data_IF_300869922786
#
_entry.id   IF_300869922786
#
_cell.length_a   1.000
_cell.length_b   1.000
_cell.length_c   1.000
_cell.angle_alpha   90.00
_cell.angle_beta   90.00
_cell.angle_gamma   90.00
#
_symmetry.space_group_name_H-M   'P 1'
#
loop_
_entity.id
_entity.type
_entity.pdbx_description
1 polymer ?
#
# COMPACT_ATOMS: atom_id res chain seq x y z
N UNK A 1 -4.53 46.69 -26.64
CA UNK A 1 -3.63 45.46 -26.57
C UNK A 1 -3.33 45.36 -25.41
N UNK A 2 -2.88 46.20 -24.55
CA UNK A 2 -1.92 45.68 -23.78
C UNK A 2 -3.09 45.21 -22.45
N UNK A 3 -3.78 45.37 -22.44
CA UNK A 3 -5.48 44.65 -21.70
C UNK A 3 -5.13 43.02 -21.55
N UNK A 4 -5.48 42.58 -22.81
CA UNK A 4 -5.43 41.71 -23.45
C UNK A 4 -4.38 40.50 -23.24
N UNK A 5 -2.95 41.24 -23.57
CA UNK A 5 -1.66 40.58 -22.99
C UNK A 5 -2.18 40.01 -21.23
N UNK A 6 -2.36 41.13 -20.79
CA UNK A 6 -1.41 41.50 -19.01
C UNK A 6 -3.28 39.68 -18.58
N UNK A 7 -4.12 39.98 -19.72
CA UNK A 7 -5.26 38.91 -19.56
C UNK A 7 -4.60 37.43 -19.64
N UNK A 8 -4.05 37.36 -20.76
CA UNK A 8 -3.09 36.27 -21.22
C UNK A 8 -2.38 35.67 -20.28
N UNK A 9 -1.09 36.50 -19.80
CA UNK A 9 -0.54 35.87 -19.02
C UNK A 9 -0.82 35.49 -17.74
N UNK A 10 -1.97 35.97 -16.65
CA UNK A 10 -2.65 35.77 -15.85
C UNK A 10 -3.15 34.66 -15.84
N UNK A 11 -3.89 34.18 -16.96
CA UNK A 11 -3.94 32.70 -17.26
C UNK A 11 -2.97 31.54 -17.22
N UNK A 12 -1.93 32.02 -17.81
CA UNK A 12 -1.06 31.02 -17.80
C UNK A 12 -0.29 30.60 -16.67
N UNK A 13 -0.24 31.59 -15.86
CA UNK A 13 0.31 31.80 -14.21
C UNK A 13 -0.85 30.83 -13.39
N UNK A 14 -2.04 31.06 -13.70
CA UNK A 14 -3.11 30.31 -13.14
C UNK A 14 -3.09 29.00 -13.09
N UNK A 15 -2.85 28.65 -14.68
CA UNK A 15 -3.13 27.04 -15.44
C UNK A 15 -1.41 26.49 -14.64
N UNK A 16 -0.57 27.27 -14.21
CA UNK A 16 1.52 26.74 -14.06
C UNK A 16 0.69 26.02 -12.46
N UNK A 17 -0.03 27.20 -12.08
CA UNK A 17 0.08 26.82 -10.41
C UNK A 17 -1.02 25.42 -9.90
N UNK A 18 -1.88 25.36 -11.03
CA UNK A 18 -2.79 24.22 -10.51
C UNK A 18 -2.14 23.12 -10.74
N UNK A 19 -1.54 22.59 -11.98
CA UNK A 19 -0.31 21.66 -12.50
C UNK A 19 0.73 21.71 -10.89
N UNK A 20 1.13 22.46 -10.50
CA UNK A 20 1.97 22.21 -9.33
C UNK A 20 1.35 21.74 -8.62
N UNK A 21 0.26 22.06 -8.07
CA UNK A 21 -0.95 21.25 -6.63
C UNK A 21 -1.00 19.62 -7.20
N UNK A 22 -1.26 19.45 -8.29
CA UNK A 22 -1.43 18.21 -8.71
C UNK A 22 -0.13 17.26 -8.64
N UNK A 23 1.24 17.91 -9.05
CA UNK A 23 2.34 16.98 -8.56
C UNK A 23 2.78 16.76 -7.26
N UNK A 24 2.55 17.68 -6.41
CA UNK A 24 2.67 17.18 -4.88
C UNK A 24 1.69 16.33 -4.58
N UNK A 25 0.65 15.49 -4.83
CA UNK A 25 0.31 14.93 -4.73
C UNK A 25 0.46 13.50 -4.73
N UNK A 26 1.66 13.19 -6.02
CA UNK A 26 1.93 11.92 -6.24
C UNK A 26 3.80 11.50 -5.35
N UNK A 27 3.32 11.41 -4.44
CA UNK A 27 4.86 11.50 -4.24
C UNK A 27 5.68 9.95 -4.02
N UNK A 28 4.42 8.85 -4.42
CA UNK A 28 5.04 7.44 -4.35
C UNK A 28 5.32 7.65 -5.35
N UNK A 29 6.89 6.28 -5.06
CA UNK A 29 7.40 5.58 -6.52
C UNK A 29 7.12 4.72 -7.30
N UNK A 30 5.88 4.84 -7.33
CA UNK A 30 5.44 3.55 -7.77
C UNK A 30 6.02 2.26 -8.91
N UNK A 31 7.03 3.31 -9.40
CA UNK A 31 7.98 2.14 -10.06
C UNK A 31 8.74 1.33 -9.11
N UNK A 32 9.47 1.94 -8.10
CA UNK A 32 10.46 1.47 -7.24
C UNK A 32 10.06 0.36 -6.28
N UNK A 33 8.03 0.38 -6.10
CA UNK A 33 7.10 -0.62 -5.21
C UNK A 33 6.81 -1.78 -6.44
N UNK A 34 6.90 -1.67 -7.14
CA UNK A 34 6.41 -2.73 -8.29
C UNK A 34 7.36 -3.53 -9.08
N UNK A 35 8.95 -3.37 -8.54
CA UNK A 35 9.91 -3.72 -8.42
C UNK A 35 9.75 -4.83 -6.90
N UNK A 36 9.21 -4.56 -6.18
CA UNK A 36 9.06 -5.57 -5.05
C UNK A 36 8.18 -6.35 -5.37
N UNK A 37 8.16 -7.42 -4.35
CA UNK A 37 7.20 -8.84 -4.36
C UNK A 37 5.87 -8.38 -4.30
N UNK A 38 5.12 -9.07 -4.84
CA UNK A 38 3.68 -9.12 -5.14
C UNK A 38 3.02 -9.77 -4.11
N UNK A 39 2.40 -8.83 -3.22
CA UNK A 39 1.27 -10.32 -2.85
C UNK A 39 -0.31 -9.48 -2.50
N UNK A 40 -1.01 -10.67 -2.42
CA UNK A 40 -2.39 -10.14 -2.61
C UNK A 40 -2.88 -11.00 -1.21
N UNK A 41 -3.51 -9.99 -0.31
CA UNK A 41 -4.11 -10.11 1.09
C UNK A 41 -5.27 -11.03 0.84
N UNK A 42 -5.50 -12.03 0.88
CA UNK A 42 -6.76 -13.26 0.99
C UNK A 42 -6.80 -13.48 2.44
N UNK A 43 -6.90 -12.87 3.65
CA UNK A 43 -7.52 -12.55 4.41
C UNK A 43 -7.67 -11.12 5.41
N UNK A 44 -8.66 -10.74 6.20
CA UNK A 44 -8.69 -9.56 6.63
C UNK A 44 -9.92 -9.80 7.27
N UNK A 45 -10.19 -10.09 8.87
CA UNK A 45 -11.40 -9.54 9.44
C UNK A 45 -10.97 -8.13 10.00
N UNK A 46 -12.20 -7.27 10.13
CA UNK A 46 -12.16 -5.88 10.69
C UNK A 46 -11.72 -6.27 11.74
N UNK A 47 -11.95 -7.04 12.54
CA UNK A 47 -12.33 -7.39 14.12
C UNK A 47 -10.74 -8.08 14.64
N UNK A 48 -9.80 -8.46 13.75
CA UNK A 48 -8.41 -8.47 14.04
C UNK A 48 -7.64 -7.96 13.40
N UNK A 49 -6.33 -7.63 14.35
CA UNK A 49 -5.12 -6.89 13.38
C UNK A 49 -4.14 -7.56 12.57
N UNK A 50 -4.60 -8.83 12.67
CA UNK A 50 -3.95 -10.09 11.74
C UNK A 50 -4.24 -9.75 10.46
N UNK A 51 -3.25 -10.27 9.40
CA UNK A 51 -3.86 -10.82 7.95
C UNK A 51 -2.88 -11.51 7.34
N UNK A 52 -3.50 -11.64 6.40
CA UNK A 52 -2.70 -12.75 5.32
C UNK A 52 -2.84 -12.03 3.99
N UNK A 53 -1.51 -12.57 3.48
CA UNK A 53 -0.84 -11.87 2.52
C UNK A 53 -0.43 -13.49 1.29
N UNK A 54 -1.03 -13.94 0.08
CA UNK A 54 -0.46 -14.74 -0.39
C UNK A 54 0.79 -14.15 -1.40
N UNK A 55 1.82 -14.49 -1.55
CA UNK A 55 3.22 -14.34 -2.40
C UNK A 55 3.36 -15.40 -3.40
N UNK A 56 4.23 -14.97 -4.33
CA UNK A 56 5.00 -16.24 -5.11
C UNK A 56 6.16 -17.23 -4.16
N UNK A 57 6.13 -16.68 -2.92
CA UNK A 57 7.00 -17.57 -2.04
C UNK A 57 5.96 -18.29 -0.56
N UNK A 58 4.73 -17.93 -0.93
CA UNK A 58 3.75 -19.26 0.01
C UNK A 58 3.04 -17.75 0.90
N UNK A 59 2.63 -18.34 1.76
CA UNK A 59 1.76 -17.21 2.91
C UNK A 59 2.26 -16.77 3.83
N UNK A 60 2.50 -15.74 4.48
CA UNK A 60 3.07 -14.57 4.76
C UNK A 60 1.80 -14.05 6.47
N UNK A 61 1.73 -14.14 7.50
CA UNK A 61 1.13 -13.46 8.26
C UNK A 61 1.50 -11.85 9.05
N UNK A 62 0.89 -11.09 9.17
CA UNK A 62 0.99 -9.91 9.29
C UNK A 62 0.34 -9.24 10.15
N UNK A 63 0.81 -8.39 11.41
CA UNK A 63 0.09 -7.45 11.79
C UNK A 63 -0.10 -6.00 11.26
N UNK A 64 -1.19 -5.67 11.54
CA UNK A 64 -1.21 -4.15 11.15
C UNK A 64 -0.56 -2.90 12.25
N UNK A 65 0.19 -2.14 11.94
CA UNK A 65 1.04 -1.38 12.40
C UNK A 65 0.35 0.12 11.79
N UNK A 66 0.17 0.75 12.62
CA UNK A 66 0.06 2.79 12.19
C UNK A 66 -1.38 3.32 11.55
N UNK A 67 -2.57 1.80 12.01
CA UNK A 67 -3.90 2.63 11.93
C UNK A 67 -4.47 1.77 10.63
N UNK A 68 -3.58 1.73 9.60
CA UNK A 68 -4.48 0.94 8.15
C UNK A 68 -4.03 -0.31 8.11
N UNK A 69 -5.13 -1.29 7.93
CA UNK A 69 -5.07 -2.58 7.42
C UNK A 69 -5.63 -3.35 6.36
N UNK A 70 -4.97 -3.33 5.21
CA UNK A 70 -5.42 -3.63 3.90
C UNK A 70 -6.79 -4.31 4.14
N UNK A 71 -7.63 -4.71 3.09
CA UNK A 71 -9.22 -5.33 2.53
C UNK A 71 -8.51 -6.33 2.49
N UNK A 72 -9.46 -7.26 2.22
CA UNK A 72 -9.79 -9.14 1.21
C UNK A 72 -9.30 -8.32 -0.26
N UNK A 73 -8.48 -8.83 -0.61
CA UNK A 73 -8.36 -8.39 -1.92
C UNK A 73 -7.50 -7.67 -2.34
N UNK A 74 -6.60 -6.86 -1.58
CA UNK A 74 -5.81 -5.87 -2.23
C UNK A 74 -4.84 -6.50 -2.07
N UNK A 75 -3.54 -5.87 -2.95
CA UNK A 75 -2.72 -5.95 -3.83
C UNK A 75 -1.37 -4.88 -2.97
N UNK A 76 -0.79 -5.43 -2.67
CA UNK A 76 0.28 -4.93 -1.74
C UNK A 76 2.08 -5.47 -2.53
N UNK A 77 2.45 -4.46 -2.39
CA UNK A 77 4.25 -4.64 -2.79
C UNK A 77 5.15 -4.28 -1.36
N UNK A 78 5.94 -5.31 -1.30
CA UNK A 78 6.89 -5.10 -0.41
C UNK A 78 7.79 -6.10 -0.63
N UNK A 79 8.43 -6.42 1.23
CA UNK A 79 8.94 -7.63 1.52
C UNK A 79 8.39 -8.12 2.85
N UNK A 80 7.79 -9.27 2.26
CA UNK A 80 6.90 -10.33 2.63
C UNK A 80 8.10 -11.37 3.37
N UNK A 81 9.13 -11.36 3.56
CA UNK A 81 10.04 -12.70 3.94
C UNK A 81 11.17 -12.57 4.84
N UNK A 82 10.72 -10.70 5.39
CA UNK A 82 11.60 -10.74 6.50
C UNK A 82 10.69 -10.15 7.60
N UNK A 83 10.95 -10.95 9.10
CA UNK A 83 10.43 -10.43 10.09
C UNK A 83 10.52 -8.64 10.62
N UNK A 84 9.53 -8.21 11.29
CA UNK A 84 9.46 -7.18 11.60
C UNK A 84 8.52 -6.16 11.12
N UNK A 85 8.69 -4.57 11.16
CA UNK A 85 7.69 -3.91 10.57
C UNK A 85 8.26 -3.43 9.43
N UNK A 86 7.55 -3.39 8.65
CA UNK A 86 8.09 -2.99 7.49
C UNK A 86 7.07 -2.06 6.61
N UNK A 87 7.36 -1.04 5.38
CA UNK A 87 6.18 -0.43 4.49
C UNK A 87 6.14 -1.53 3.59
N UNK A 88 4.96 -1.21 3.37
CA UNK A 88 4.08 -1.90 2.15
C UNK A 88 3.52 -0.77 1.40
N UNK A 89 3.76 -1.13 0.15
CA UNK A 89 2.83 -0.08 -0.96
C UNK A 89 1.20 -1.30 -1.27
N UNK A 90 0.27 0.02 -0.73
CA UNK A 90 -0.86 -0.67 -1.13
C UNK A 90 -1.96 -0.42 -2.28
N UNK A 91 -1.50 -0.97 -3.86
CA UNK A 91 -1.51 -0.45 -4.78
C UNK A 91 -3.48 -0.30 -5.03
N UNK A 92 -3.96 -0.92 -4.42
CA UNK A 92 -5.29 -0.44 -4.24
C UNK A 92 -5.72 0.51 -3.74
N UNK A 93 -5.72 1.12 -3.10
CA UNK A 93 -5.65 2.44 -2.49
C UNK A 93 -4.64 3.71 -2.86
N UNK A 94 -3.48 3.52 -3.39
CA UNK A 94 -2.45 3.92 -3.61
C UNK A 94 -1.97 4.71 -2.72
N UNK A 95 -1.39 3.94 -1.56
CA UNK A 95 -0.89 4.43 -0.01
C UNK A 95 0.26 3.71 0.03
N UNK A 96 1.24 4.33 1.33
CA UNK A 96 1.99 3.00 2.21
C UNK A 96 1.88 2.95 3.57
N UNK A 97 1.89 1.85 3.75
CA UNK A 97 0.95 1.51 5.08
C UNK A 97 2.18 0.39 5.80
N UNK A 98 2.33 0.66 7.00
CA UNK A 98 3.07 -0.18 7.64
C UNK A 98 2.60 -1.55 8.08
N UNK A 99 3.07 -2.42 8.37
CA UNK A 99 2.79 -4.00 9.37
C UNK A 99 3.67 -4.88 9.34
N UNK A 100 3.77 -5.42 10.42
CA UNK A 100 4.98 -5.88 11.53
C UNK A 100 4.06 -7.56 10.73
N UNK A 101 5.69 -7.91 9.92
CA UNK A 101 5.77 -9.35 9.48
C UNK A 101 6.20 -10.19 10.42
N UNK A 102 5.10 -11.16 11.16
CA UNK A 102 5.12 -12.48 11.81
C UNK A 102 5.46 -13.98 11.62
N UNK A 103 5.33 -14.31 10.62
CA UNK A 103 5.54 -15.24 9.61
C UNK A 103 5.23 -15.21 8.86
N UNK A 104 6.43 -16.19 7.80
CA UNK A 104 6.38 -15.88 6.00
C UNK A 104 6.54 -17.22 5.79
N UNK A 105 6.94 -17.33 4.47
CA UNK A 105 6.76 -19.25 3.42
C UNK A 105 6.19 -20.09 4.39
N UNK A 106 4.39 -19.88 4.67
CA UNK A 106 3.89 -20.89 5.38
C UNK A 106 3.02 -21.49 4.22
N UNK A 107 2.56 -23.05 4.33
CA UNK A 107 1.68 -23.52 3.58
C UNK A 107 0.29 -22.42 3.65
N UNK A 108 -1.09 -22.97 2.86
CA UNK A 108 -2.15 -22.69 2.75
C UNK A 108 -3.04 -23.03 4.16
N UNK A 109 -2.57 -24.26 4.45
CA UNK A 109 -3.09 -24.79 6.22
C UNK A 109 -2.48 -24.52 7.12
N UNK A 110 -1.28 -24.25 7.40
CA UNK A 110 -0.41 -23.48 8.44
C UNK A 110 -1.18 -21.97 8.33
N UNK A 111 -1.19 -21.37 6.95
CA UNK A 111 -1.79 -19.77 7.22
C UNK A 111 -2.99 -19.61 7.85
N UNK A 112 -3.93 -20.89 7.12
CA UNK A 112 -5.28 -21.19 8.08
C UNK A 112 -4.86 -21.45 9.65
N UNK A 113 -4.26 -22.13 10.26
CA UNK A 113 -4.11 -22.44 11.74
C UNK A 113 -3.72 -20.96 12.52
N UNK A 114 -2.67 -19.96 11.55
CA UNK A 114 -2.32 -18.96 12.15
C UNK A 114 -3.52 -17.92 12.06
N UNK A 115 -4.07 -17.80 11.30
CA UNK A 115 -5.50 -16.89 11.70
C UNK A 115 -5.93 -17.44 12.54
N UNK A 116 -6.30 -18.34 12.38
CA UNK A 116 -7.33 -19.19 13.88
C UNK A 116 -6.45 -19.00 15.28
N UNK A 117 -5.38 -18.36 14.99
CA UNK A 117 -4.42 -18.57 16.37
C UNK A 117 -4.69 -17.53 16.79
N UNK A 118 -4.19 -16.09 15.98
CA UNK A 118 -4.52 -14.72 16.62
C UNK A 118 -5.57 -14.36 16.02
N UNK A 119 -6.40 -14.63 15.51
CA UNK A 119 -7.54 -13.79 15.52
C UNK A 119 -8.51 -14.59 16.23
N UNK A 120 -8.60 -15.75 16.88
CA UNK A 120 -9.48 -16.44 17.58
C UNK A 120 -8.71 -17.15 18.83
#
# INVERSE_FOLDING_TARGET
>A
MKKIFTFSLLTVILAAFLTGCVKQRMDIDESYWLSKERGTVVYSDPYCEYFIVESINGYSVLRSWGGFKPYEGAVLYGDFNYYGIREFYDRSRGIISSADVIEYWLTYYDAQLAAEYYCY
#
